data_IF_348044620210
#
_entry.id   IF_348044620210
#
_cell.length_a   1.000
_cell.length_b   1.000
_cell.length_c   1.000
_cell.angle_alpha   90.00
_cell.angle_beta   90.00
_cell.angle_gamma   90.00
#
_symmetry.space_group_name_H-M   'P 1'
#
loop_
_entity.id
_entity.type
_entity.pdbx_description
1 polymer ?
#
# COMPACT_ATOMS: atom_id res chain seq x y z
N UNK A 1 29.75 7.43 -4.00
CA UNK A 1 29.30 7.31 -2.84
C UNK A 1 27.19 7.17 -3.07
N UNK A 2 26.70 7.33 -3.16
CA UNK A 2 24.91 7.64 -3.32
C UNK A 2 24.56 8.60 -1.97
N UNK A 3 24.51 9.80 -2.38
CA UNK A 3 24.18 10.77 -1.68
C UNK A 3 22.86 10.93 -0.89
N UNK A 4 23.16 10.05 0.64
CA UNK A 4 21.66 9.61 1.41
C UNK A 4 20.90 10.90 1.54
N UNK A 5 21.36 12.55 1.65
CA UNK A 5 20.85 13.78 1.24
C UNK A 5 20.14 13.58 0.00
N UNK A 6 20.43 13.26 -0.93
CA UNK A 6 19.91 13.26 -2.32
C UNK A 6 18.49 12.06 -1.97
N UNK A 7 18.71 10.95 -1.71
CA UNK A 7 17.76 10.14 -1.46
C UNK A 7 16.68 10.61 -0.59
N UNK A 8 16.98 11.24 0.57
CA UNK A 8 15.55 11.80 1.52
C UNK A 8 15.00 12.81 0.46
N UNK A 9 15.93 14.13 0.00
CA UNK A 9 15.55 14.99 -1.09
C UNK A 9 14.12 13.92 -1.89
N UNK A 10 14.84 13.13 -2.38
CA UNK A 10 13.84 12.33 -3.95
C UNK A 10 12.02 11.86 -2.83
N UNK A 11 12.70 10.93 -1.75
CA UNK A 11 11.46 10.66 -1.03
C UNK A 11 10.53 11.73 -0.82
N UNK A 12 10.95 13.04 0.10
CA UNK A 12 10.53 14.21 0.23
C UNK A 12 9.54 14.93 -0.84
N UNK A 13 10.05 14.68 -1.96
CA UNK A 13 9.25 15.24 -3.15
C UNK A 13 8.55 14.45 -3.71
N UNK A 14 8.58 13.28 -3.32
CA UNK A 14 7.46 12.40 -3.93
C UNK A 14 6.49 11.77 -3.45
N UNK A 15 7.15 11.85 -1.61
CA UNK A 15 5.48 11.11 -1.20
C UNK A 15 5.34 12.17 -0.22
N UNK A 16 5.82 12.48 0.43
CA UNK A 16 5.69 13.48 1.86
C UNK A 16 7.00 13.89 2.38
N UNK A 17 6.68 14.15 3.66
CA UNK A 17 7.90 14.51 4.75
C UNK A 17 8.08 13.07 5.24
N UNK A 18 9.41 12.66 6.11
CA UNK A 18 9.37 12.07 6.68
C UNK A 18 8.18 11.52 8.10
N UNK A 19 8.21 13.15 9.02
CA UNK A 19 7.13 13.32 9.52
C UNK A 19 5.87 12.76 9.26
N UNK A 20 5.68 13.14 8.29
CA UNK A 20 3.90 12.68 7.76
C UNK A 20 3.85 11.32 7.48
N UNK A 21 5.06 10.49 6.64
CA UNK A 21 5.08 9.28 6.48
C UNK A 21 4.84 8.01 7.69
N UNK A 22 5.82 9.04 9.07
CA UNK A 22 5.85 8.25 10.31
C UNK A 22 4.45 8.05 10.69
N UNK A 23 3.90 9.46 10.95
CA UNK A 23 2.42 10.03 10.90
C UNK A 23 1.53 9.00 10.53
N UNK A 24 1.59 8.44 9.74
CA UNK A 24 1.02 7.69 8.40
C UNK A 24 0.98 6.15 9.17
N UNK A 25 2.18 5.60 9.20
CA UNK A 25 2.62 4.74 9.83
C UNK A 25 1.91 4.22 11.03
N UNK A 26 2.39 5.09 11.95
CA UNK A 26 1.41 5.05 13.43
C UNK A 26 0.34 5.36 13.05
N UNK A 27 -0.55 5.76 12.67
CA UNK A 27 -1.88 5.63 12.48
C UNK A 27 -2.51 4.26 11.67
N UNK A 28 -1.85 3.99 10.82
CA UNK A 28 -2.52 2.74 10.16
C UNK A 28 -1.99 1.49 11.58
N UNK A 29 -0.94 1.54 12.08
CA UNK A 29 -0.38 0.80 13.18
C UNK A 29 -1.57 0.75 14.08
N UNK A 30 -2.39 1.59 14.55
CA UNK A 30 -3.19 1.77 15.77
C UNK A 30 -4.49 1.27 15.28
N UNK A 31 -4.92 1.28 13.93
CA UNK A 31 -5.85 0.76 13.28
C UNK A 31 -6.29 -0.44 13.76
N UNK A 32 -4.40 -0.81 13.19
CA UNK A 32 -4.96 -2.74 12.66
C UNK A 32 -4.89 -3.01 14.00
N UNK A 33 -4.42 -2.45 15.77
CA UNK A 33 -4.42 -2.88 16.84
C UNK A 33 -5.87 -2.71 17.28
N UNK A 34 -6.53 -2.03 17.03
CA UNK A 34 -8.05 -1.29 17.22
C UNK A 34 -8.97 -2.29 16.59
N UNK A 35 -8.87 -2.50 15.28
CA UNK A 35 -9.88 -2.84 14.46
C UNK A 35 -9.58 -4.59 14.47
N UNK A 36 -8.54 -4.77 14.24
CA UNK A 36 -7.73 -6.70 13.72
C UNK A 36 -7.46 -7.11 14.81
N UNK A 37 -7.45 -6.24 16.54
CA UNK A 37 -6.74 -7.13 17.56
C UNK A 37 -4.81 -7.01 17.20
N UNK A 38 -4.22 -6.99 16.72
CA UNK A 38 -3.04 -7.04 16.59
C UNK A 38 -2.50 -6.29 17.71
N UNK A 39 -1.00 -7.24 17.94
CA UNK A 39 -0.48 -6.69 18.67
C UNK A 39 -0.10 -5.60 18.26
N UNK A 40 0.65 -4.65 18.97
CA UNK A 40 1.85 -2.98 18.50
C UNK A 40 2.62 -4.00 17.37
N UNK A 41 3.44 -4.65 18.28
CA UNK A 41 4.73 -5.09 17.26
C UNK A 41 4.19 -5.62 16.03
N UNK A 42 2.93 -6.70 15.94
CA UNK A 42 2.31 -6.85 14.24
C UNK A 42 1.81 -6.13 13.51
N UNK A 43 1.59 -4.68 14.27
CA UNK A 43 0.74 -3.58 13.62
C UNK A 43 1.68 -3.05 12.86
N UNK A 44 2.86 -2.45 13.78
CA UNK A 44 3.46 -1.62 13.02
C UNK A 44 4.65 -2.68 11.77
N UNK A 45 4.45 -3.59 11.85
CA UNK A 45 5.30 -4.72 11.11
C UNK A 45 4.52 -4.44 9.76
N UNK A 46 2.97 -4.43 9.93
CA UNK A 46 2.13 -4.76 8.98
C UNK A 46 1.77 -3.65 8.02
N UNK A 47 2.37 -2.22 8.96
CA UNK A 47 1.61 -0.82 8.61
C UNK A 47 2.97 -0.28 8.01
N UNK A 48 4.21 -0.77 8.65
CA UNK A 48 5.64 -0.84 7.36
C UNK A 48 5.30 -1.57 5.74
N UNK A 49 4.98 -2.48 5.82
CA UNK A 49 4.64 -3.02 4.76
C UNK A 49 3.60 -2.80 3.67
N UNK A 50 2.60 -1.99 4.20
CA UNK A 50 1.79 -1.51 3.31
C UNK A 50 2.40 -0.41 3.24
N UNK A 51 2.87 0.57 3.77
CA UNK A 51 3.52 1.78 3.26
C UNK A 51 4.42 1.64 1.98
N UNK A 52 5.74 0.51 2.30
CA UNK A 52 6.55 0.68 1.27
C UNK A 52 5.77 -0.25 0.27
N UNK A 53 4.69 -1.12 0.02
CA UNK A 53 4.08 -1.52 -1.21
C UNK A 53 3.27 -0.47 -1.70
N UNK A 54 2.94 0.28 -0.78
CA UNK A 54 2.35 1.91 -1.76
C UNK A 54 3.05 2.37 -2.38
N UNK A 55 4.17 2.55 -1.99
CA UNK A 55 5.16 3.37 -2.61
C UNK A 55 5.81 2.42 -4.05
N UNK A 56 6.23 1.43 -3.69
CA UNK A 56 6.73 0.62 -4.74
C UNK A 56 5.75 0.95 -5.96
N UNK A 57 4.53 0.34 -6.00
CA UNK A 57 3.46 0.36 -6.47
C UNK A 57 3.36 1.77 -7.09
N UNK A 58 4.04 3.27 -6.84
CA UNK A 58 3.88 4.26 -7.55
C UNK A 58 4.73 4.46 -9.07
N UNK A 59 5.58 3.45 -8.65
CA UNK A 59 6.20 3.61 -9.43
C UNK A 59 6.59 2.74 -10.32
N UNK A 60 6.16 1.00 -10.22
CA UNK A 60 6.53 -0.20 -11.06
C UNK A 60 5.80 -1.06 -10.71
N UNK A 61 5.13 -1.93 -11.36
CA UNK A 61 4.44 -3.08 -11.12
C UNK A 61 4.87 -4.21 -9.70
N UNK A 62 4.15 -4.26 -8.95
CA UNK A 62 5.04 -5.20 -7.53
C UNK A 62 3.80 -6.22 -7.25
N UNK A 63 4.96 -7.56 -7.30
CA UNK A 63 4.71 -8.63 -6.64
C UNK A 63 4.33 -8.47 -5.57
N UNK A 64 3.25 -9.12 -4.68
CA UNK A 64 2.74 -9.09 -3.60
C UNK A 64 1.79 -10.34 -3.25
N UNK A 65 1.42 -10.66 -1.40
CA UNK A 65 0.92 -11.45 -1.25
C UNK A 65 0.16 -10.76 -0.13
N UNK A 66 -1.30 -11.63 -0.38
CA UNK A 66 -1.87 -10.79 0.66
C UNK A 66 -2.76 -12.12 0.96
N UNK A 67 -3.68 -12.75 2.71
CA UNK A 67 -4.89 -12.79 2.89
C UNK A 67 -6.03 -13.03 2.33
N UNK A 68 -6.65 -13.42 1.35
CA UNK A 68 -8.13 -13.39 0.82
C UNK A 68 -9.20 -13.64 2.30
N UNK A 69 -10.48 -13.26 1.76
CA UNK A 69 -11.55 -12.68 3.43
C UNK A 69 -12.14 -14.57 3.54
N UNK A 70 -11.61 -15.71 2.12
CA UNK A 70 -11.92 -17.25 2.51
C UNK A 70 -10.53 -17.54 3.33
N UNK A 71 -9.80 -17.33 3.51
CA UNK A 71 -8.37 -17.35 4.40
C UNK A 71 -7.03 -17.98 3.27
N UNK A 72 -7.33 -18.00 1.68
CA UNK A 72 -6.18 -18.52 0.84
C UNK A 72 -5.71 -17.35 0.37
N UNK A 73 -4.42 -17.91 0.33
CA UNK A 73 -3.37 -16.62 -0.56
C UNK A 73 -3.76 -16.70 -1.87
N UNK A 74 -3.19 -15.18 -1.90
CA UNK A 74 -3.48 -14.96 -3.43
C UNK A 74 -2.04 -13.97 -3.65
N UNK A 75 -1.85 -13.91 -4.92
CA UNK A 75 -0.35 -13.58 -5.38
C UNK A 75 -1.17 -12.57 -6.35
N UNK A 76 -0.74 -11.49 -6.44
CA UNK A 76 -1.05 -9.88 -7.29
C UNK A 76 0.47 -9.39 -7.72
N UNK A 77 -0.12 -8.88 -8.86
CA UNK A 77 0.59 -8.04 -9.74
C UNK A 77 0.26 -6.69 -9.75
N UNK A 78 0.10 -5.65 -8.82
CA UNK A 78 -0.63 -4.36 -8.85
C UNK A 78 0.24 -3.62 -9.04
N UNK A 79 -0.04 -2.31 -9.50
CA UNK A 79 0.49 -0.84 -9.13
C UNK A 79 -0.65 0.06 -9.32
N UNK A 80 0.34 1.46 -8.91
CA UNK A 80 -0.55 2.62 -9.17
C UNK A 80 0.40 3.86 -9.56
N UNK A 81 0.59 3.30 -10.52
CA UNK A 81 1.50 3.98 -11.71
C UNK A 81 0.47 4.20 -12.97
N UNK A 82 0.12 5.69 -12.85
CA UNK A 82 -0.53 6.20 -13.79
C UNK A 82 -0.80 5.65 -15.02
N UNK A 83 0.73 5.75 -15.45
CA UNK A 83 1.95 5.47 -17.03
C UNK A 83 1.09 4.12 -17.60
N UNK A 84 0.71 3.13 -16.23
CA UNK A 84 0.78 1.77 -16.92
C UNK A 84 -0.55 1.29 -16.44
N UNK A 85 -1.61 2.40 -15.90
CA UNK A 85 -2.90 2.00 -15.49
C UNK A 85 -4.41 2.72 -16.90
N UNK A 86 -4.99 2.13 -17.23
CA UNK A 86 -5.89 2.97 -18.15
C UNK A 86 -6.52 4.12 -17.51
N UNK A 87 -6.67 4.87 -18.74
CA UNK A 87 -7.08 6.54 -18.07
C UNK A 87 -8.75 6.28 -17.48
N UNK A 88 -9.05 6.70 -16.20
CA UNK A 88 -9.83 6.69 -15.96
C UNK A 88 -11.25 7.80 -16.45
N UNK A 89 -12.28 7.69 -16.82
CA UNK A 89 -13.39 8.62 -17.04
C UNK A 89 -14.30 8.63 -16.44
N UNK A 90 -14.62 9.67 -15.40
CA UNK A 90 -15.92 9.51 -14.94
C UNK A 90 -15.36 9.99 -13.62
N UNK A 91 -16.43 10.11 -13.03
CA UNK A 91 -16.17 10.63 -11.31
C UNK A 91 -16.22 9.04 -10.83
N UNK A 92 -15.47 9.18 -9.49
CA UNK A 92 -15.47 7.65 -8.51
C UNK A 92 -15.91 8.22 -7.52
N UNK A 93 -18.01 7.90 -7.37
CA UNK A 93 -18.78 7.76 -5.90
C UNK A 93 -18.20 7.06 -5.01
N UNK A 94 -17.30 6.36 -5.19
CA UNK A 94 -17.57 5.15 -3.96
C UNK A 94 -17.13 6.00 -2.83
N UNK A 95 -17.65 5.52 -1.86
CA UNK A 95 -17.16 6.08 -0.19
C UNK A 95 -15.44 5.44 -0.30
N UNK A 96 -14.80 6.22 0.48
CA UNK A 96 -13.71 6.26 0.47
C UNK A 96 -13.03 5.27 1.91
N UNK A 97 -12.64 4.05 1.82
CA UNK A 97 -12.49 3.10 2.93
C UNK A 97 -10.70 3.36 3.08
N UNK A 98 -10.81 3.66 4.49
CA UNK A 98 -9.15 3.40 4.75
C UNK A 98 -8.59 2.19 5.31
N UNK A 99 -9.62 1.59 4.98
CA UNK A 99 -8.96 -0.27 5.75
C UNK A 99 -8.33 -0.87 4.63
N UNK A 100 -9.33 -0.40 3.33
CA UNK A 100 -8.41 -1.05 2.29
C UNK A 100 -7.44 -0.71 1.09
N UNK A 101 -6.55 -1.44 0.39
CA UNK A 101 -5.53 -0.39 -0.51
C UNK A 101 -6.43 -1.02 -1.74
N UNK A 102 -6.39 0.10 -2.71
CA UNK A 102 -6.92 -0.57 -4.25
C UNK A 102 -5.67 -0.03 -5.49
N UNK A 103 -5.59 -0.91 -6.08
CA UNK A 103 -4.69 -1.30 -6.99
C UNK A 103 -5.12 -1.25 -8.73
N UNK A 104 -4.64 -1.25 -9.28
CA UNK A 104 -4.85 -2.14 -10.75
C UNK A 104 -3.68 -3.10 -10.71
N UNK A 105 -5.00 -4.51 -11.02
CA UNK A 105 -3.94 -5.76 -11.52
C UNK A 105 -3.69 -5.68 -12.63
N UNK A 106 -2.54 -5.91 -13.20
CA UNK A 106 -1.91 -6.04 -14.63
C UNK A 106 -2.15 -7.29 -15.31
N UNK A 107 -2.41 -8.33 -14.46
CA UNK A 107 -2.37 -9.58 -15.05
C UNK A 107 -4.00 -9.58 -15.48
N UNK A 108 -5.05 -9.16 -14.23
CA UNK A 108 -6.17 -9.29 -14.90
C UNK A 108 -7.18 -8.18 -15.36
N UNK A 109 -6.26 -7.25 -15.63
CA UNK A 109 -6.08 -5.94 -16.10
C UNK A 109 -7.74 -5.46 -15.62
N UNK A 110 -7.77 -4.95 -13.87
CA UNK A 110 -8.66 -4.39 -13.57
C UNK A 110 -8.24 -3.85 -12.14
N UNK A 111 -9.57 -2.87 -11.38
CA UNK A 111 -8.84 -2.23 -10.56
C UNK A 111 -9.35 -3.66 -9.37
N UNK A 112 -8.94 -3.12 -8.42
CA UNK A 112 -9.37 -4.84 -7.14
C UNK A 112 -8.87 -3.71 -6.05
N UNK A 113 -9.02 -4.83 -4.73
CA UNK A 113 -8.35 -3.58 -3.65
C UNK A 113 -8.09 -5.04 -2.69
N UNK A 114 -7.57 -4.91 -1.69
CA UNK A 114 -7.40 -6.18 -0.51
C UNK A 114 -7.22 -5.12 0.91
N UNK A 115 -7.62 -5.78 2.15
CA UNK A 115 -7.64 -5.52 3.60
C UNK A 115 -5.99 -5.10 4.09
N UNK A 116 -5.89 -3.84 4.22
CA UNK A 116 -4.41 -3.94 4.79
C UNK A 116 -3.77 -4.76 5.64
N UNK A 117 -5.22 -4.95 6.37
CA UNK A 117 -4.26 -5.79 7.35
C UNK A 117 -4.16 -7.60 7.41
N UNK A 118 -4.43 -8.05 6.05
CA UNK A 118 -4.25 -9.13 5.73
C UNK A 118 -2.95 -9.36 4.77
N UNK A 119 -1.95 -7.70 4.08
CA UNK A 119 -0.84 -7.93 3.43
C UNK A 119 0.12 -9.22 4.02
N UNK A 120 0.29 -10.05 3.56
CA UNK A 120 1.54 -10.73 3.83
C UNK A 120 3.01 -10.93 3.82
N UNK A 121 3.26 -10.35 2.47
CA UNK A 121 4.52 -10.50 2.09
C UNK A 121 4.74 -9.52 0.86
N UNK A 122 5.67 -8.53 0.51
CA UNK A 122 6.49 -8.15 -0.83
C UNK A 122 7.39 -9.21 -1.63
N UNK A 123 7.11 -9.43 -2.58
CA UNK A 123 7.92 -10.49 -3.62
C UNK A 123 9.26 -9.58 -3.71
#
# INVERSE_FOLDING_TARGET
>A
MIDDANSINILNHTIMSTKSFLHEVMSLAWQFVRKNGFTMSEALKCAWANMKLKLQMKSKIVKFYFQKVDGSVREAYGTLNEKLMPTITGTDNRKKNDTVQTYYDTERQEFRCFKKANLMSIA
#
